data_IF_286788709715
#
_entry.id   IF_286788709715
#
_cell.length_a   1.000
_cell.length_b   1.000
_cell.length_c   1.000
_cell.angle_alpha   90.00
_cell.angle_beta   90.00
_cell.angle_gamma   90.00
#
_symmetry.space_group_name_H-M   'P 1'
#
loop_
_entity.id
_entity.type
_entity.pdbx_description
1 polymer ?
#
# COMPACT_ATOMS: atom_id res chain seq x y z
N UNK A 1 12.46 21.60 6.21
CA UNK A 1 11.32 22.06 5.19
C UNK A 1 10.98 20.03 4.78
N UNK A 2 9.53 19.54 4.50
CA UNK A 2 9.31 18.63 3.84
C UNK A 2 9.70 18.42 2.45
N UNK A 3 10.52 16.89 2.08
CA UNK A 3 10.77 17.30 0.50
C UNK A 3 9.35 16.89 -0.07
N UNK A 4 9.26 17.59 -1.22
CA UNK A 4 7.98 18.21 -1.90
C UNK A 4 7.91 17.54 -2.95
N UNK A 5 9.38 16.10 -3.25
CA UNK A 5 9.15 15.41 -4.69
C UNK A 5 8.22 14.22 -4.49
N UNK A 6 7.06 14.74 -5.41
CA UNK A 6 6.44 13.30 -5.53
C UNK A 6 7.34 11.82 -5.94
N UNK A 7 7.35 11.09 -5.06
CA UNK A 7 8.16 9.52 -5.37
C UNK A 7 7.16 9.22 -6.84
N UNK A 8 7.61 8.81 -7.70
CA UNK A 8 6.87 7.81 -8.50
C UNK A 8 6.87 6.15 -7.71
N UNK A 9 5.32 5.92 -7.41
CA UNK A 9 5.63 4.23 -7.03
C UNK A 9 5.75 3.45 -7.67
N UNK A 10 7.10 2.77 -7.32
CA UNK A 10 7.82 2.32 -8.37
C UNK A 10 8.18 0.74 -7.53
N UNK A 11 7.29 -0.54 -8.27
CA UNK A 11 7.76 -1.82 -7.35
C UNK A 11 8.85 -1.87 -7.81
N UNK A 12 9.69 -2.13 -6.59
CA UNK A 12 11.21 -2.63 -6.44
C UNK A 12 11.65 -4.17 -6.27
N UNK A 13 12.34 -4.52 -7.24
CA UNK A 13 12.53 -6.08 -7.03
C UNK A 13 13.79 -6.45 -5.88
N UNK A 14 13.82 -5.56 -5.33
CA UNK A 14 14.35 -5.88 -3.93
C UNK A 14 13.63 -4.58 -2.48
N UNK A 15 12.83 -4.89 -1.95
CA UNK A 15 12.04 -4.15 -1.14
C UNK A 15 13.32 -3.54 0.02
N UNK A 16 13.76 -2.60 -0.66
CA UNK A 16 14.28 -1.87 0.47
C UNK A 16 13.79 -0.39 1.32
N UNK A 17 13.66 -0.55 2.67
CA UNK A 17 12.71 0.08 3.20
C UNK A 17 13.56 1.20 3.66
N UNK A 18 12.94 2.53 2.48
CA UNK A 18 13.22 3.54 3.07
C UNK A 18 12.13 4.21 3.68
N UNK A 19 12.56 4.90 5.16
CA UNK A 19 11.81 5.24 6.08
C UNK A 19 11.68 7.20 5.05
N UNK A 20 11.13 7.56 4.85
CA UNK A 20 11.03 9.17 4.60
C UNK A 20 11.08 9.67 6.31
N UNK A 21 11.90 10.59 5.83
CA UNK A 21 12.38 11.47 7.14
C UNK A 21 10.58 12.30 7.30
N UNK A 22 10.00 11.79 8.15
CA UNK A 22 8.94 12.76 8.41
C UNK A 22 9.27 13.48 9.78
N UNK A 23 8.35 14.65 9.60
CA UNK A 23 8.38 15.92 10.72
C UNK A 23 7.22 15.95 11.15
N UNK A 24 7.27 16.14 12.43
CA UNK A 24 5.70 16.45 13.29
C UNK A 24 5.20 17.66 12.63
N UNK A 25 3.77 17.23 12.81
CA UNK A 25 3.12 18.55 12.14
C UNK A 25 2.69 19.12 13.08
N UNK A 26 2.56 20.40 13.31
CA UNK A 26 1.65 21.26 14.63
C UNK A 26 0.72 22.18 14.06
N UNK A 27 0.12 23.03 14.80
CA UNK A 27 -1.34 23.64 13.90
C UNK A 27 -0.65 24.78 13.30
N UNK A 28 -1.72 24.87 12.86
CA UNK A 28 -0.64 26.04 11.86
C UNK A 28 -0.21 25.64 10.22
N UNK A 29 0.10 24.51 10.23
CA UNK A 29 1.14 23.98 9.49
C UNK A 29 0.62 23.73 7.93
N UNK A 30 1.36 24.17 6.90
CA UNK A 30 0.61 24.04 5.61
C UNK A 30 0.80 22.44 4.97
N UNK A 31 0.24 21.77 5.09
CA UNK A 31 0.12 20.23 4.45
C UNK A 31 0.25 20.43 2.70
N UNK A 32 1.09 19.60 2.51
CA UNK A 32 0.79 19.04 0.50
C UNK A 32 0.50 17.79 0.89
N UNK A 33 -0.12 17.23 -0.58
CA UNK A 33 -0.89 16.02 -0.71
C UNK A 33 0.46 15.38 -1.29
N UNK A 34 0.73 14.78 -1.23
CA UNK A 34 1.98 14.04 -1.90
C UNK A 34 1.78 12.42 -2.71
N UNK A 35 0.61 11.43 -2.14
CA UNK A 35 0.29 10.49 -2.92
C UNK A 35 -1.26 10.50 -2.49
N UNK A 36 -2.06 10.34 -3.67
CA UNK A 36 -3.36 10.19 -3.75
C UNK A 36 -3.51 8.77 -4.52
N UNK A 37 -4.74 8.13 -4.44
CA UNK A 37 -5.33 7.09 -5.51
C UNK A 37 -6.95 7.56 -5.29
N UNK A 38 -7.72 8.68 -6.68
CA UNK A 38 -8.70 8.28 -6.45
C UNK A 38 -9.88 7.39 -7.31
N UNK A 39 -9.67 6.17 -7.93
CA UNK A 39 -10.78 5.09 -8.22
C UNK A 39 -11.21 5.52 -9.47
N UNK A 40 -10.61 6.55 -9.92
CA UNK A 40 -11.69 7.12 -11.39
C UNK A 40 -11.37 6.19 -12.61
N UNK A 41 -10.08 5.75 -12.44
CA UNK A 41 -9.89 4.95 -13.52
C UNK A 41 -10.74 4.05 -13.74
N UNK A 42 -10.79 2.74 -14.94
CA UNK A 42 -11.25 1.68 -15.70
C UNK A 42 -10.86 0.05 -14.68
N UNK A 43 -9.66 0.44 -14.30
CA UNK A 43 -9.55 -0.32 -13.43
C UNK A 43 -8.16 -0.37 -12.22
N UNK A 44 -7.34 -1.13 -11.15
CA UNK A 44 -6.25 -0.75 -10.32
C UNK A 44 -5.50 -0.61 -11.20
N UNK A 45 -4.12 0.13 -10.80
CA UNK A 45 -2.97 0.25 -11.36
C UNK A 45 -1.93 -1.16 -10.43
N UNK A 46 -1.24 -2.05 -11.27
CA UNK A 46 -0.96 -2.77 -10.59
C UNK A 46 0.64 -2.75 -10.44
N UNK A 47 1.18 -1.04 -10.59
CA UNK A 47 1.74 -0.45 -9.87
C UNK A 47 1.99 -0.31 -8.29
N UNK A 48 0.82 -0.05 -8.42
CA UNK A 48 0.03 0.82 -6.66
C UNK A 48 -0.01 -0.18 -5.99
N UNK A 49 -1.19 -1.02 -6.39
CA UNK A 49 -1.84 -2.39 -6.06
C UNK A 49 -1.45 -3.51 -6.29
N UNK A 50 -1.56 -4.50 -5.58
CA UNK A 50 -1.31 -6.22 -5.52
C UNK A 50 -2.73 -6.88 -4.74
N UNK A 51 -3.26 -7.86 -5.08
CA UNK A 51 -4.19 -8.90 -4.80
C UNK A 51 -3.43 -9.72 -3.93
N UNK A 52 -3.51 -9.72 -2.45
CA UNK A 52 -2.91 -11.18 -2.35
C UNK A 52 -4.07 -12.55 -2.53
N UNK A 53 -3.71 -13.44 -2.46
CA UNK A 53 -5.24 -14.57 -2.58
C UNK A 53 -4.20 -15.81 -1.79
N UNK A 54 -5.06 -16.19 -0.76
CA UNK A 54 -5.15 -17.16 -0.01
C UNK A 54 -5.28 -16.51 1.50
N UNK A 55 -4.96 -17.49 2.55
CA UNK A 55 -4.80 -17.25 3.94
C UNK A 55 -3.61 -16.89 4.64
N UNK A 56 -2.54 -16.86 3.76
CA UNK A 56 -1.07 -16.41 4.16
C UNK A 56 -0.36 -17.48 4.31
N UNK A 57 -1.00 -18.95 3.89
CA UNK A 57 -0.02 -20.83 3.97
C UNK A 57 1.23 -19.76 2.66
N UNK A 58 0.25 -19.35 2.13
CA UNK A 58 1.28 -19.29 0.34
C UNK A 58 2.23 -18.18 0.85
N UNK A 59 2.72 -17.63 1.98
CA UNK A 59 3.60 -16.87 1.86
C UNK A 59 3.81 -17.69 3.52
N UNK A 60 4.02 -18.57 3.66
CA UNK A 60 4.74 -19.32 4.84
C UNK A 60 4.04 -19.15 6.49
N UNK A 61 3.52 -18.37 5.96
CA UNK A 61 2.49 -18.26 7.72
C UNK A 61 1.45 -19.30 8.13
N UNK A 62 1.08 -19.17 9.71
CA UNK A 62 -0.24 -20.82 9.55
C UNK A 62 -1.10 -19.82 8.67
N UNK A 63 -2.07 -20.30 8.81
CA UNK A 63 -3.38 -20.14 7.52
C UNK A 63 -4.32 -19.47 8.48
N UNK A 64 -5.36 -17.96 8.23
CA UNK A 64 -5.16 -17.03 8.66
C UNK A 64 -4.56 -15.86 9.22
N UNK A 65 -3.29 -15.72 8.01
CA UNK A 65 -2.73 -14.15 8.24
C UNK A 65 -1.73 -14.02 9.68
N UNK A 66 -1.59 -15.04 10.20
CA UNK A 66 -1.10 -14.66 11.79
C UNK A 66 -2.09 -14.30 12.57
N UNK A 67 -3.21 -14.38 12.38
CA UNK A 67 -4.31 -13.61 13.25
C UNK A 67 -5.38 -14.54 13.75
N UNK A 68 -5.47 -15.66 13.31
CA UNK A 68 -6.53 -16.98 13.00
C UNK A 68 -7.69 -16.07 12.32
N UNK A 69 -7.32 -15.47 11.17
CA UNK A 69 -8.60 -15.28 9.75
C UNK A 69 -9.28 -16.42 9.21
N UNK A 70 -10.55 -16.55 8.92
CA UNK A 70 -11.39 -17.30 8.41
C UNK A 70 -11.87 -17.21 6.69
N UNK A 71 -11.14 -15.61 6.38
CA UNK A 71 -11.01 -15.14 5.38
C UNK A 71 -9.81 -15.85 4.21
N UNK A 72 -10.79 -16.28 3.06
CA UNK A 72 -9.86 -16.55 1.87
C UNK A 72 -9.93 -15.60 0.44
N UNK A 73 -8.66 -14.34 0.76
CA UNK A 73 -8.32 -13.61 -0.37
C UNK A 73 -8.42 -13.92 -1.23
N UNK A 74 -9.04 -13.20 -2.42
CA UNK A 74 -9.41 -13.60 -3.96
C UNK A 74 -9.42 -11.90 -4.72
N UNK A 75 -8.60 -11.81 -5.53
CA UNK A 75 -8.80 -10.82 -6.27
C UNK A 75 -10.14 -9.95 -6.74
N UNK A 76 -11.04 -11.22 -7.41
CA UNK A 76 -12.69 -11.40 -7.51
C UNK A 76 -13.01 -10.45 -6.31
N UNK A 77 -12.60 -10.69 -4.98
CA UNK A 77 -13.34 -9.93 -4.26
C UNK A 77 -13.62 -8.35 -3.75
N UNK A 78 -12.90 -7.78 -5.04
CA UNK A 78 -12.51 -6.25 -5.04
C UNK A 78 -13.27 -6.13 -6.51
N UNK A 79 -13.86 -4.83 -6.89
CA UNK A 79 -13.78 -4.20 -7.96
C UNK A 79 -14.05 -2.70 -7.53
N UNK A 80 -13.69 -1.79 -8.90
CA UNK A 80 -13.65 -0.25 -8.98
C UNK A 80 -15.11 -0.14 -8.75
#
# INVERSE_FOLDING_TARGET
MADPTTQTNQNSNTPVLNMPTTFPVAPGDALTLVWSDEFNAAALDPQTWFFATGDGSEVGLPGGWGNNELQYYLPDNAQL
#
